data_IF_281024816011
#
_entry.id   IF_281024816011
#
_cell.length_a   1.000
_cell.length_b   1.000
_cell.length_c   1.000
_cell.angle_alpha   90.00
_cell.angle_beta   90.00
_cell.angle_gamma   90.00
#
_symmetry.space_group_name_H-M   'P 1'
#
loop_
_entity.id
_entity.type
_entity.pdbx_description
1 polymer ?
#
# COMPACT_ATOMS: atom_id res chain seq x y z
N UNK A 1 1.72 -40.94 70.61
CA UNK A 1 2.91 -40.10 70.75
C UNK A 1 2.88 -38.78 69.23
N UNK A 2 3.24 -37.72 69.74
CA UNK A 2 3.34 -36.64 68.54
C UNK A 2 3.61 -37.03 67.17
N UNK A 3 3.18 -36.57 66.28
CA UNK A 3 3.90 -35.50 65.13
C UNK A 3 3.08 -35.07 64.20
N UNK A 4 2.86 -33.57 64.48
CA UNK A 4 2.57 -32.48 63.49
C UNK A 4 3.32 -32.68 62.13
N UNK A 5 2.62 -32.49 60.90
CA UNK A 5 3.14 -31.43 59.54
C UNK A 5 1.64 -30.63 59.34
N UNK A 6 2.36 -29.26 59.28
CA UNK A 6 1.43 -28.19 58.27
C UNK A 6 2.18 -27.86 57.33
N UNK A 7 1.56 -27.88 56.24
CA UNK A 7 1.78 -27.71 54.99
C UNK A 7 1.03 -26.57 54.53
N UNK A 8 1.07 -25.78 54.00
CA UNK A 8 -0.32 -24.04 53.86
C UNK A 8 -1.05 -24.61 52.85
N UNK A 9 -2.17 -23.66 52.04
CA UNK A 9 -2.55 -23.68 50.94
C UNK A 9 -1.62 -22.97 49.74
N UNK A 10 -1.82 -23.57 48.98
CA UNK A 10 -1.34 -23.09 47.62
C UNK A 10 -2.43 -22.16 46.96
N UNK A 11 -2.08 -21.23 47.21
CA UNK A 11 -3.02 -20.13 45.97
C UNK A 11 -2.65 -20.24 44.64
N UNK A 12 -3.34 -20.91 43.81
CA UNK A 12 -3.16 -20.93 42.46
C UNK A 12 -4.10 -19.19 41.64
N UNK A 13 -2.73 -18.35 41.58
CA UNK A 13 -3.40 -17.15 41.28
C UNK A 13 -3.37 -17.82 39.69
N UNK A 14 -4.38 -17.48 38.96
CA UNK A 14 -4.63 -17.90 37.28
C UNK A 14 -4.21 -16.97 36.65
N UNK A 15 -3.23 -16.57 36.15
CA UNK A 15 -2.68 -14.95 35.27
C UNK A 15 -3.70 -15.09 34.16
N UNK A 16 -4.50 -14.44 33.81
CA UNK A 16 -5.53 -14.35 32.58
C UNK A 16 -4.25 -13.74 31.96
N UNK A 17 -3.69 -14.26 30.87
CA UNK A 17 -3.16 -13.40 29.86
C UNK A 17 -4.21 -12.87 28.70
N UNK A 18 -4.59 -11.71 28.80
CA UNK A 18 -4.43 -10.57 28.11
C UNK A 18 -3.70 -10.77 27.04
N UNK A 19 -4.37 -11.39 25.49
CA UNK A 19 -3.59 -11.21 24.41
C UNK A 19 -3.86 -10.14 23.84
N UNK A 20 -3.11 -8.60 24.14
CA UNK A 20 -2.25 -8.16 23.13
C UNK A 20 -2.09 -7.79 21.91
N UNK A 21 -2.65 -7.39 21.10
CA UNK A 21 -2.93 -7.84 19.51
C UNK A 21 -1.55 -7.23 19.15
N UNK A 22 -1.15 -8.25 18.48
CA UNK A 22 0.54 -7.72 17.98
C UNK A 22 0.35 -6.86 16.79
N UNK A 23 0.78 -5.65 17.00
CA UNK A 23 0.85 -5.48 15.46
C UNK A 23 1.78 -5.27 14.94
N UNK A 24 1.34 -6.51 13.79
CA UNK A 24 2.38 -6.89 12.57
C UNK A 24 2.96 -5.56 12.02
N UNK A 25 3.97 -5.20 12.21
CA UNK A 25 4.41 -4.08 11.16
C UNK A 25 4.12 -4.62 10.26
N UNK A 26 3.82 -4.21 9.65
CA UNK A 26 3.85 -4.32 7.57
C UNK A 26 5.19 -4.36 7.19
N UNK A 27 5.51 -5.55 6.68
CA UNK A 27 6.62 -5.97 5.66
C UNK A 27 7.54 -4.50 5.18
N UNK A 28 8.22 -3.90 5.52
CA UNK A 28 9.41 -2.82 4.31
C UNK A 28 8.70 -3.13 2.88
N UNK A 29 8.43 -2.58 2.44
CA UNK A 29 8.53 -2.71 0.77
C UNK A 29 10.21 -2.02 0.87
N UNK A 30 10.65 -2.88 -0.60
CA UNK A 30 12.25 -2.08 -0.58
C UNK A 30 12.17 -1.94 -1.93
N UNK A 31 13.23 -1.88 -3.12
CA UNK A 31 13.47 -1.50 -4.30
C UNK A 31 13.45 -3.22 -5.09
N UNK A 32 13.95 -3.91 -4.39
CA UNK A 32 13.61 -5.21 -4.76
C UNK A 32 12.69 -6.36 -5.17
N UNK A 33 11.99 -5.81 -4.32
CA UNK A 33 10.32 -6.11 -4.03
C UNK A 33 9.14 -5.53 -5.49
N UNK A 34 10.21 -4.95 -5.75
CA UNK A 34 8.79 -3.98 -6.93
C UNK A 34 9.36 -3.78 -8.09
N UNK A 35 10.69 -4.24 -8.74
CA UNK A 35 11.67 -4.32 -9.85
C UNK A 35 10.04 -5.67 -10.62
N UNK A 36 10.20 -4.75 -12.13
CA UNK A 36 9.33 -6.22 -13.31
C UNK A 36 7.91 -5.47 -13.35
N UNK A 37 6.94 -6.37 -14.44
CA UNK A 37 6.13 -5.77 -14.70
C UNK A 37 4.65 -5.70 -14.09
N UNK A 38 3.75 -4.90 -14.11
CA UNK A 38 2.70 -4.48 -13.28
C UNK A 38 1.69 -4.31 -13.98
N UNK A 39 0.44 -4.82 -13.37
CA UNK A 39 -1.02 -3.76 -13.87
C UNK A 39 -1.31 -2.96 -12.24
N UNK A 40 -1.47 -1.80 -12.51
CA UNK A 40 -2.38 -1.17 -11.82
C UNK A 40 -3.52 -0.85 -12.11
N UNK A 41 -4.05 -1.62 -11.00
CA UNK A 41 -5.19 -2.21 -11.00
C UNK A 41 -6.42 -0.28 -9.73
N UNK A 42 -7.04 0.29 -10.65
CA UNK A 42 -7.82 1.62 -9.95
C UNK A 42 -9.10 1.27 -9.50
N UNK A 43 -9.94 0.93 -8.30
CA UNK A 43 -10.74 1.38 -7.68
C UNK A 43 -11.63 2.96 -7.27
N UNK A 44 -12.60 3.48 -7.68
CA UNK A 44 -12.28 5.05 -7.43
C UNK A 44 -13.22 4.64 -5.95
N UNK A 45 -12.58 5.88 -5.30
CA UNK A 45 -13.29 6.34 -4.27
C UNK A 45 -15.28 6.23 -4.48
N UNK A 46 -16.07 5.62 -4.21
CA UNK A 46 -17.64 6.61 -3.84
C UNK A 46 -17.82 7.52 -3.96
N UNK A 47 -18.32 8.31 -4.75
CA UNK A 47 -18.17 10.00 -4.72
C UNK A 47 -18.96 10.77 -3.86
N UNK A 48 -18.71 11.62 -2.90
CA UNK A 48 -19.61 12.80 -2.16
C UNK A 48 -20.16 13.59 -3.03
N UNK A 49 -20.52 12.85 -4.58
CA UNK A 49 -21.20 14.41 -5.80
C UNK A 49 -20.49 14.55 -6.50
N UNK A 50 -18.97 14.36 -6.59
CA UNK A 50 -18.14 14.81 -7.77
C UNK A 50 -17.67 13.19 -8.40
N UNK A 51 -18.41 13.66 -9.56
CA UNK A 51 -18.00 12.06 -10.98
C UNK A 51 -16.75 12.48 -11.26
N UNK A 52 -15.66 12.62 -10.44
CA UNK A 52 -14.48 11.99 -11.44
C UNK A 52 -14.43 10.89 -12.41
N UNK A 53 -14.97 11.26 -13.89
CA UNK A 53 -15.20 10.23 -15.17
C UNK A 53 -13.83 9.46 -15.32
N UNK A 54 -13.37 8.94 -15.12
CA UNK A 54 -11.86 8.35 -15.64
C UNK A 54 -12.21 7.68 -17.02
N UNK A 55 -11.68 7.98 -18.12
CA UNK A 55 -11.87 7.12 -19.48
C UNK A 55 -11.31 5.90 -19.37
N UNK A 56 -11.74 5.07 -18.80
CA UNK A 56 -11.23 3.43 -19.15
C UNK A 56 -11.18 3.29 -20.81
N UNK A 57 -10.06 2.76 -21.65
CA UNK A 57 -10.38 2.28 -22.83
C UNK A 57 -11.15 0.90 -22.63
N UNK A 58 -11.04 0.33 -21.46
CA UNK A 58 -11.59 -1.28 -21.31
C UNK A 58 -13.00 -1.34 -20.90
N UNK A 59 -13.82 -0.33 -20.61
CA UNK A 59 -15.11 -0.15 -20.46
C UNK A 59 -15.55 -0.61 -19.00
N UNK A 60 -14.36 0.09 -17.65
CA UNK A 60 -15.25 0.14 -16.73
C UNK A 60 -14.00 0.31 -16.04
N UNK A 61 -12.92 -0.65 -15.89
CA UNK A 61 -11.51 -1.43 -14.93
C UNK A 61 -10.66 -0.47 -15.64
N UNK A 62 -10.00 0.75 -14.34
CA UNK A 62 -9.24 1.06 -14.72
C UNK A 62 -7.49 0.66 -14.50
N UNK A 63 -7.47 -0.04 -15.62
CA UNK A 63 -6.28 -0.89 -15.26
C UNK A 63 -4.97 0.12 -16.29
N UNK A 64 -4.09 -0.06 -15.96
CA UNK A 64 -2.89 0.82 -16.88
C UNK A 64 -1.40 0.01 -16.37
N UNK A 65 -0.78 -0.87 -17.58
CA UNK A 65 0.30 -1.08 -17.13
C UNK A 65 1.52 -0.42 -16.93
N UNK A 66 1.98 -1.10 -15.83
CA UNK A 66 3.60 -0.20 -15.18
C UNK A 66 4.64 -1.21 -15.49
N UNK A 67 6.02 -0.52 -15.91
CA UNK A 67 6.86 -1.49 -15.84
C UNK A 67 7.89 -0.70 -14.79
N UNK A 68 8.89 -1.42 -13.77
CA UNK A 68 10.19 -0.77 -12.72
C UNK A 68 10.83 -1.71 -13.60
N UNK A 69 11.89 -0.38 -13.57
CA UNK A 69 13.23 -1.13 -13.82
C UNK A 69 14.11 -0.67 -12.74
N UNK A 70 15.38 -1.73 -12.66
CA UNK A 70 16.52 -1.55 -11.88
C UNK A 70 16.89 0.15 -12.26
N UNK A 71 17.86 1.14 -11.33
CA UNK A 71 18.95 2.10 -12.07
C UNK A 71 19.69 1.73 -11.29
N UNK A 72 20.95 2.41 -11.58
CA UNK A 72 22.23 2.42 -10.43
C UNK A 72 21.84 2.77 -9.08
N UNK A 73 22.14 2.05 -8.49
CA UNK A 73 21.82 2.46 -6.83
C UNK A 73 20.60 1.72 -6.36
N UNK A 74 19.88 1.91 -5.79
CA UNK A 74 18.74 1.72 -5.10
C UNK A 74 17.39 3.06 -5.88
N UNK A 75 17.85 3.24 -6.77
CA UNK A 75 17.18 4.29 -8.15
C UNK A 75 16.35 3.35 -8.87
N UNK A 76 15.29 4.26 -9.18
CA UNK A 76 14.35 2.99 -9.86
C UNK A 76 14.16 3.61 -10.94
N UNK A 77 13.39 3.22 -12.28
CA UNK A 77 12.86 4.05 -13.93
C UNK A 77 11.59 3.33 -13.69
N UNK A 78 10.87 4.03 -14.20
CA UNK A 78 9.07 3.33 -13.98
C UNK A 78 8.41 3.84 -15.56
N UNK A 79 8.07 3.02 -16.24
CA UNK A 79 6.73 3.82 -17.02
C UNK A 79 5.31 3.22 -16.67
N UNK A 80 4.46 4.02 -17.05
CA UNK A 80 3.03 3.62 -16.96
C UNK A 80 2.19 4.07 -17.97
N UNK A 81 1.52 3.47 -18.44
CA UNK A 81 1.03 2.53 -20.09
C UNK A 81 2.19 4.13 -20.67
N UNK A 82 3.56 2.86 -20.88
CA UNK A 82 4.43 3.28 -21.91
C UNK A 82 4.81 5.17 -21.99
N UNK A 83 4.59 5.93 -20.91
CA UNK A 83 4.66 6.98 -20.50
C UNK A 83 5.72 6.80 -19.29
N UNK A 84 6.43 7.91 -19.42
CA UNK A 84 7.55 8.23 -18.13
C UNK A 84 7.28 8.08 -16.84
N UNK A 85 7.04 7.83 -15.93
CA UNK A 85 6.59 8.04 -14.47
C UNK A 85 7.76 7.94 -13.64
N UNK A 86 7.77 8.71 -11.82
CA UNK A 86 8.50 8.98 -11.32
C UNK A 86 8.02 7.39 -10.33
N UNK A 87 9.06 7.39 -9.68
CA UNK A 87 8.65 6.01 -8.96
C UNK A 87 9.84 6.32 -7.95
N UNK A 88 9.52 5.69 -6.39
CA UNK A 88 10.09 5.85 -5.64
C UNK A 88 10.23 5.04 -4.46
N UNK A 89 11.27 4.25 -3.20
CA UNK A 89 10.86 3.81 -2.18
C UNK A 89 11.10 5.09 -1.23
N UNK A 90 9.91 5.62 0.09
CA UNK A 90 10.23 6.15 0.72
C UNK A 90 9.40 5.81 1.81
N UNK A 91 10.53 4.83 3.13
CA UNK A 91 9.82 5.19 4.22
C UNK A 91 8.90 3.89 4.30
N UNK A 92 9.51 2.65 3.75
CA UNK A 92 8.57 1.25 3.34
C UNK A 92 8.08 1.07 2.40
N UNK A 93 7.85 1.93 1.18
CA UNK A 93 6.00 2.51 0.62
C UNK A 93 6.91 2.84 -0.81
N UNK A 94 6.08 1.86 -1.79
CA UNK A 94 6.46 2.84 -2.84
C UNK A 94 5.15 3.40 -3.35
N UNK A 95 6.24 4.89 -3.98
CA UNK A 95 5.47 5.98 -4.52
C UNK A 95 5.44 5.88 -6.06
N UNK A 96 4.35 5.83 -6.97
CA UNK A 96 4.35 6.08 -8.07
C UNK A 96 3.40 7.66 -8.77
N UNK A 97 4.04 8.33 -9.48
CA UNK A 97 3.42 9.57 -9.88
C UNK A 97 3.85 9.48 -11.13
N UNK A 98 2.05 9.87 -12.18
CA UNK A 98 2.19 9.86 -13.49
C UNK A 98 1.49 11.72 -12.97
N UNK A 99 1.66 12.22 -14.31
CA UNK A 99 1.15 13.95 -14.76
C UNK A 99 0.96 13.78 -15.83
N UNK A 100 -0.16 14.71 -16.66
CA UNK A 100 -0.23 15.36 -17.75
C UNK A 100 -1.53 16.43 -17.69
N UNK A 101 -1.18 17.08 -18.54
CA UNK A 101 -2.08 18.55 -18.61
C UNK A 101 -2.53 19.06 -17.18
N UNK A 102 -1.49 19.30 -16.56
CA UNK A 102 -1.30 20.24 -15.07
C UNK A 102 -2.46 19.49 -14.04
N UNK A 103 -2.86 17.81 -14.24
CA UNK A 103 -2.99 17.12 -13.40
C UNK A 103 -1.89 16.09 -12.98
N UNK A 104 -1.74 15.38 -11.93
CA UNK A 104 -0.81 14.28 -11.00
C UNK A 104 -1.67 13.34 -10.37
N UNK A 105 -1.55 12.60 -10.74
CA UNK A 105 -1.96 11.05 -9.81
C UNK A 105 -0.67 10.51 -8.99
N UNK A 106 -1.11 10.36 -8.00
CA UNK A 106 -0.01 9.46 -6.62
C UNK A 106 -0.60 8.45 -6.76
N UNK A 107 0.21 7.20 -6.66
CA UNK A 107 -0.23 5.85 -6.17
C UNK A 107 0.76 5.92 -5.10
N UNK A 108 0.36 5.56 -3.41
CA UNK A 108 0.79 4.98 -2.73
C UNK A 108 0.83 4.03 -2.03
N UNK A 109 1.78 2.81 -2.26
CA UNK A 109 1.46 1.04 -1.71
C UNK A 109 2.05 1.26 -0.87
N UNK A 110 1.65 0.41 0.38
CA UNK A 110 1.91 0.65 1.56
C UNK A 110 1.67 -0.74 2.18
N UNK A 111 1.04 -1.90 1.33
CA UNK A 111 0.86 -3.53 1.79
C UNK A 111 0.87 -4.05 1.07
N UNK A 112 1.67 -5.45 1.42
CA UNK A 112 1.43 -6.26 0.82
C UNK A 112 0.72 -7.39 0.33
N UNK A 113 0.28 -8.19 -0.47
CA UNK A 113 -0.74 -8.67 -1.00
C UNK A 113 -0.26 -10.04 -1.65
N UNK A 114 -1.04 -11.17 -1.12
CA UNK A 114 -0.97 -12.60 -2.40
C UNK A 114 -0.25 -11.89 -3.77
N UNK A 115 -0.59 -11.48 -4.54
CA UNK A 115 -0.41 -10.84 -5.61
C UNK A 115 0.44 -10.07 -6.05
N UNK A 116 0.66 -9.13 -5.21
CA UNK A 116 1.83 -7.76 -5.06
C UNK A 116 1.63 -7.02 -4.05
N UNK A 117 0.81 -5.65 -4.36
CA UNK A 117 0.98 -4.48 -3.73
C UNK A 117 -0.55 -4.14 -3.71
N UNK A 118 -0.93 -3.39 -2.35
CA UNK A 118 -2.33 -2.03 -2.30
C UNK A 118 -2.03 -1.25 -2.09
N UNK A 119 -2.59 0.01 -2.05
CA UNK A 119 -2.62 0.65 -1.34
C UNK A 119 -3.48 1.97 -2.09
N UNK A 120 -3.40 3.46 -1.57
CA UNK A 120 -4.49 4.56 -2.04
C UNK A 120 -3.96 5.46 -3.26
N UNK A 121 -5.27 6.09 -4.12
CA UNK A 121 -4.35 6.75 -5.05
C UNK A 121 -5.14 8.32 -4.08
N UNK A 122 -4.02 9.45 -4.90
CA UNK A 122 -4.35 10.86 -4.81
C UNK A 122 -4.39 11.48 -6.14
N UNK A 123 -5.06 12.66 -6.21
CA UNK A 123 -5.42 13.14 -7.83
C UNK A 123 -4.73 14.71 -6.83
N UNK A 124 -3.76 15.56 -7.39
CA UNK A 124 -3.78 16.80 -7.17
C UNK A 124 -3.49 17.30 -8.89
N UNK A 125 -4.19 18.86 -8.68
CA UNK A 125 -4.64 19.75 -9.59
C UNK A 125 -3.74 20.88 -9.33
N UNK A 126 -2.99 21.34 -10.41
CA UNK A 126 -1.72 22.06 -10.50
C UNK A 126 -2.11 23.63 -9.58
N UNK A 127 -3.58 23.93 -9.37
CA UNK A 127 -3.80 25.35 -9.33
C UNK A 127 -4.29 24.95 -7.74
N UNK A 128 -4.20 23.43 -7.15
CA UNK A 128 -4.92 23.12 -5.73
C UNK A 128 -3.42 22.90 -4.93
N UNK A 129 -3.46 23.66 -3.75
CA UNK A 129 -2.59 22.80 -2.57
C UNK A 129 -2.31 21.40 -2.70
N UNK A 130 -3.49 21.03 -2.25
CA UNK A 130 -3.53 19.92 -1.77
C UNK A 130 -4.53 18.78 -2.93
N UNK A 131 -3.63 17.32 -2.91
CA UNK A 131 -4.28 16.20 -3.34
C UNK A 131 -5.58 15.85 -2.83
N UNK A 132 -6.10 15.15 -3.32
CA UNK A 132 -7.54 14.18 -2.80
C UNK A 132 -7.43 13.17 -3.03
N UNK A 133 -7.64 12.02 -1.78
CA UNK A 133 -7.69 10.71 -2.02
C UNK A 133 -9.26 10.37 -3.31
N UNK A 134 -9.17 9.81 -3.95
CA UNK A 134 -9.53 9.78 -4.67
C UNK A 134 -9.60 8.28 -5.17
N UNK A 135 -9.54 7.51 -4.58
CA UNK A 135 -9.83 5.57 -4.35
C UNK A 135 -8.29 4.71 -4.16
N UNK A 136 -8.36 3.80 -4.24
CA UNK A 136 -7.37 2.17 -4.15
C UNK A 136 -6.98 2.32 -5.40
N UNK A 137 -6.03 1.74 -5.07
CA UNK A 137 -5.07 0.29 -6.25
C UNK A 137 -4.52 -0.46 -5.65
N UNK A 138 -4.60 -1.65 -6.66
CA UNK A 138 -4.31 -2.76 -6.68
C UNK A 138 -2.85 -2.93 -7.69
N UNK A 139 -1.68 -2.80 -7.40
CA UNK A 139 -0.34 -3.13 -7.83
C UNK A 139 0.07 -4.54 -8.13
N UNK A 140 -0.36 -5.59 -9.37
CA UNK A 140 -0.83 -6.68 -9.24
C UNK A 140 0.08 -7.08 -10.61
N UNK A 141 1.10 -8.54 -10.32
CA UNK A 141 2.26 -9.29 -10.86
C UNK A 141 1.21 -9.07 -12.25
N UNK A 142 2.35 -9.07 -13.54
CA UNK A 142 1.76 -9.01 -15.07
C UNK A 142 2.61 -10.75 -15.29
#
# INVERSE_FOLDING_TARGET
MRKRYAVGPALLASLLVCGAPIAQTAATITSHDVIGDWSLRMTPAEGDGRTITFKSQNGGQLVQPLSITARSGDRLNCTVDAQPAQCRIRNGRLVVATGANGMRMTFTLTDRTRQGFAGAIDLRLRLLPIGKPIGTVDMVRR
#
